data_IF_354747103792
#
_entry.id   IF_354747103792
#
_cell.length_a   1.000
_cell.length_b   1.000
_cell.length_c   1.000
_cell.angle_alpha   90.00
_cell.angle_beta   90.00
_cell.angle_gamma   90.00
#
_symmetry.space_group_name_H-M   'P 1'
#
loop_
_entity.id
_entity.type
_entity.pdbx_description
1 polymer ?
#
# COMPACT_ATOMS: atom_id res chain seq x y z
N UNK A 1 9.02 7.01 10.11
CA UNK A 1 9.32 8.49 9.17
C UNK A 1 11.00 8.40 9.28
N UNK A 2 11.63 8.06 8.30
CA UNK A 2 13.22 8.03 8.22
C UNK A 2 13.68 9.70 7.56
N UNK A 3 13.03 10.29 6.72
CA UNK A 3 12.90 11.83 6.41
C UNK A 3 11.67 12.86 7.08
N UNK A 4 11.57 13.95 7.20
CA UNK A 4 11.26 14.98 7.35
C UNK A 4 10.66 15.15 5.73
N UNK A 5 9.03 15.95 5.68
CA UNK A 5 8.26 16.16 4.44
C UNK A 5 8.71 17.69 4.62
N UNK A 6 9.15 18.05 4.22
CA UNK A 6 9.54 19.77 3.78
C UNK A 6 8.93 20.45 2.65
N UNK A 7 8.67 19.95 1.61
CA UNK A 7 8.02 20.53 0.56
C UNK A 7 6.85 19.43 0.04
N UNK A 8 6.32 20.13 -1.03
CA UNK A 8 5.44 19.22 -1.84
C UNK A 8 5.92 17.71 -1.95
N UNK A 9 4.95 16.56 -1.51
CA UNK A 9 5.28 15.32 -1.42
C UNK A 9 4.22 14.69 -2.03
N UNK A 10 4.89 13.71 -3.06
CA UNK A 10 3.78 12.22 -3.27
C UNK A 10 3.75 11.40 -2.64
N UNK A 11 2.39 10.38 -2.61
CA UNK A 11 2.29 9.42 -1.56
C UNK A 11 1.75 8.52 -2.90
N UNK A 12 2.95 7.08 -2.91
CA UNK A 12 2.96 6.05 -3.92
C UNK A 12 2.38 4.88 -3.69
N UNK A 13 1.32 4.49 -3.92
CA UNK A 13 0.99 3.04 -3.43
C UNK A 13 1.44 2.25 -4.88
N UNK A 14 1.83 1.12 -4.56
CA UNK A 14 2.43 -0.29 -5.02
C UNK A 14 1.32 -0.72 -6.11
N UNK A 15 0.95 -1.10 -6.69
CA UNK A 15 0.38 -2.65 -6.95
C UNK A 15 0.90 -3.87 -6.39
N UNK A 16 -0.26 -4.75 -5.88
CA UNK A 16 0.12 -5.93 -4.85
C UNK A 16 1.10 -6.86 -6.02
N UNK A 17 1.56 -7.73 -5.40
CA UNK A 17 2.41 -8.82 -6.45
C UNK A 17 0.43 -9.47 -7.18
N UNK A 18 0.99 -9.77 -8.10
CA UNK A 18 -0.39 -10.86 -8.05
C UNK A 18 -0.49 -11.72 -7.90
N UNK A 19 0.55 -12.68 -7.47
CA UNK A 19 -0.18 -13.78 -6.19
C UNK A 19 -1.24 -13.56 -5.09
N UNK A 20 -0.29 -12.49 -4.62
CA UNK A 20 -0.88 -11.69 -3.31
C UNK A 20 -2.55 -11.51 -4.14
N UNK A 21 -2.88 -10.42 -4.95
CA UNK A 21 -3.70 -10.48 -6.06
C UNK A 21 -5.24 -11.63 -5.73
N UNK A 22 -4.61 -12.30 -6.11
CA UNK A 22 -4.94 -13.94 -7.18
C UNK A 22 -5.46 -14.44 -5.37
N UNK A 23 -4.74 -14.51 -4.56
CA UNK A 23 -5.12 -15.05 -2.94
C UNK A 23 -6.39 -14.17 -2.74
N UNK A 24 -5.82 -13.36 -2.40
CA UNK A 24 -6.81 -12.15 -2.18
C UNK A 24 -8.42 -11.98 -2.61
N UNK A 25 -8.45 -12.09 -4.03
CA UNK A 25 -9.84 -12.20 -4.69
C UNK A 25 -10.39 -13.92 -4.25
N UNK A 26 -9.99 -14.93 -4.52
CA UNK A 26 -9.94 -16.28 -3.90
C UNK A 26 -10.50 -16.23 -2.64
N UNK A 27 -10.13 -16.11 -1.75
CA UNK A 27 -9.90 -15.99 -0.51
C UNK A 27 -11.36 -15.05 0.03
N UNK A 28 -11.33 -14.13 -0.86
CA UNK A 28 -13.23 -12.75 -0.78
C UNK A 28 -14.46 -14.16 -1.22
N UNK A 29 -14.24 -14.90 -2.53
CA UNK A 29 -14.92 -15.14 -2.81
C UNK A 29 -15.40 -16.14 -2.13
N UNK A 30 -14.49 -16.84 -1.69
CA UNK A 30 -14.92 -18.35 -1.14
C UNK A 30 -15.18 -17.56 0.46
N UNK A 31 -14.98 -16.60 1.51
CA UNK A 31 -15.82 -16.36 2.45
C UNK A 31 -16.55 -15.58 2.96
N UNK A 32 -16.52 -14.35 1.86
CA UNK A 32 -17.51 -13.23 1.66
C UNK A 32 -16.74 -11.91 2.54
N UNK A 33 -15.07 -12.31 2.78
CA UNK A 33 -14.61 -11.31 3.71
C UNK A 33 -12.44 -11.81 3.11
N UNK A 34 -11.99 -11.01 3.01
CA UNK A 34 -10.48 -10.77 2.71
C UNK A 34 -9.50 -9.67 3.23
N UNK A 35 -8.28 -9.85 3.77
CA UNK A 35 -7.76 -8.77 4.13
C UNK A 35 -6.34 -8.86 2.79
N UNK A 36 -5.89 -7.24 2.17
CA UNK A 36 -4.96 -6.99 1.51
C UNK A 36 -4.03 -5.92 2.86
N UNK A 37 -2.69 -6.27 2.46
CA UNK A 37 -1.71 -5.12 3.03
C UNK A 37 -1.27 -4.42 1.65
N UNK A 38 -1.21 -3.55 1.62
CA UNK A 38 -0.80 -2.20 1.10
C UNK A 38 0.42 -1.51 1.12
N UNK A 39 1.75 -1.76 0.90
CA UNK A 39 2.68 -0.54 1.26
C UNK A 39 2.92 0.50 0.43
N UNK A 40 2.66 1.66 1.13
CA UNK A 40 2.99 2.94 0.47
C UNK A 40 4.26 3.84 1.11
N UNK A 41 4.57 4.39 0.39
CA UNK A 41 5.81 5.57 0.29
C UNK A 41 4.85 7.02 -0.09
N UNK A 42 6.45 7.87 0.62
CA UNK A 42 6.39 9.16 0.50
C UNK A 42 7.18 9.59 -0.03
N UNK A 43 7.53 10.39 -1.61
CA UNK A 43 8.42 11.17 -1.60
C UNK A 43 8.98 12.62 -1.81
N UNK A 44 9.31 13.68 -1.31
CA UNK A 44 9.84 15.06 -1.56
C UNK A 44 10.05 15.24 -2.73
N UNK A 45 9.41 16.56 -3.30
CA UNK A 45 9.43 17.04 -4.80
C UNK A 45 10.72 16.86 -5.01
N UNK A 46 11.32 16.57 -6.40
CA UNK A 46 12.83 16.31 -7.04
C UNK A 46 13.57 15.19 -6.36
N UNK A 47 12.89 14.24 -5.27
CA UNK A 47 13.81 13.29 -4.65
C UNK A 47 13.08 11.78 -4.85
N UNK A 48 13.98 10.82 -5.30
CA UNK A 48 13.31 9.44 -5.26
C UNK A 48 13.24 8.77 -3.80
N UNK A 49 14.43 9.26 -2.53
CA UNK A 49 13.99 9.14 -1.27
C UNK A 49 12.69 8.65 -0.53
N UNK A 50 12.63 7.46 -0.29
CA UNK A 50 11.11 7.30 0.72
C UNK A 50 11.53 8.32 1.94
N UNK A 51 10.91 9.29 1.91
CA UNK A 51 10.79 10.25 3.28
C UNK A 51 9.35 9.38 4.34
N UNK A 52 8.48 8.66 3.81
CA UNK A 52 8.02 8.22 4.61
C UNK A 52 7.32 6.70 3.98
N UNK A 53 7.49 5.49 5.13
CA UNK A 53 6.83 4.08 4.47
C UNK A 53 6.15 3.39 5.51
N UNK A 54 4.80 3.49 5.08
CA UNK A 54 3.73 2.82 6.02
C UNK A 54 2.94 1.85 4.76
N UNK A 55 2.29 0.78 6.00
CA UNK A 55 1.80 -0.88 5.66
C UNK A 55 0.40 -0.40 6.24
N UNK A 56 -0.60 0.09 5.08
CA UNK A 56 -2.01 -0.21 5.45
C UNK A 56 -2.59 -2.08 5.35
N UNK A 57 -3.61 -2.16 6.44
CA UNK A 57 -4.08 -3.17 5.91
C UNK A 57 -5.26 -3.03 6.01
N UNK A 58 -5.85 -3.35 4.66
CA UNK A 58 -7.50 -2.94 4.70
C UNK A 58 -8.14 -4.20 4.19
N UNK A 59 -9.24 -4.55 4.65
CA UNK A 59 -10.56 -5.71 4.48
C UNK A 59 -11.41 -4.91 3.64
N UNK A 60 -12.05 -6.14 2.82
CA UNK A 60 -13.09 -6.34 1.57
C UNK A 60 -13.81 -6.96 2.63
N UNK A 61 -15.41 -6.67 2.90
CA UNK A 61 -16.08 -7.99 3.21
C UNK A 61 -17.90 -7.31 2.82
N UNK A 62 -18.45 -8.10 2.58
CA UNK A 62 -19.56 -8.80 1.98
C UNK A 62 -20.69 -8.67 3.11
#
# INVERSE_FOLDING_TARGET
YPLPVTQDATAICAAPQEKVWKRFVATYQRYGRARLALETWIVNEGSEEHAVIFTGQYVLHR
#
